data_IF_375189735961
#
_entry.id   IF_375189735961
#
_cell.length_a   1.000
_cell.length_b   1.000
_cell.length_c   1.000
_cell.angle_alpha   90.00
_cell.angle_beta   90.00
_cell.angle_gamma   90.00
#
_symmetry.space_group_name_H-M   'P 1'
#
loop_
_entity.id
_entity.type
_entity.pdbx_description
1 polymer ?
#
# COMPACT_ATOMS: atom_id res chain seq x y z
N UNK A 1 -4.23 -1.14 -0.19
CA UNK A 1 -3.74 0.19 -0.37
C UNK A 1 -3.54 0.96 1.29
N UNK A 2 -1.94 1.48 1.57
CA UNK A 2 -1.61 1.50 2.83
C UNK A 2 -2.16 3.52 2.35
N UNK A 3 -2.55 3.62 4.06
CA UNK A 3 -2.92 5.35 4.43
C UNK A 3 -2.42 5.78 5.72
N UNK A 4 -1.18 6.55 5.93
CA UNK A 4 -0.85 7.11 7.00
C UNK A 4 -1.74 8.96 7.88
N UNK A 5 -2.18 8.20 8.58
CA UNK A 5 -2.78 9.33 9.60
C UNK A 5 -1.81 9.79 10.38
N UNK A 6 -2.36 10.74 10.82
CA UNK A 6 -1.68 11.62 12.21
C UNK A 6 -3.00 12.13 12.99
N UNK A 7 -3.06 11.73 13.96
CA UNK A 7 -4.05 12.68 15.08
C UNK A 7 -3.38 13.78 15.69
N UNK A 8 -4.26 15.03 15.86
CA UNK A 8 -4.16 16.18 16.83
C UNK A 8 -3.46 16.26 17.61
N UNK A 9 -2.93 14.93 18.06
CA UNK A 9 -2.09 14.96 19.20
C UNK A 9 -0.64 14.65 18.63
N UNK A 10 -0.80 14.28 17.20
CA UNK A 10 1.27 13.72 16.88
C UNK A 10 0.79 12.21 16.22
N UNK A 11 -0.12 11.57 17.48
CA UNK A 11 0.49 9.91 16.88
C UNK A 11 -0.12 9.57 15.55
N UNK A 12 0.69 8.97 15.04
CA UNK A 12 0.83 8.46 13.99
C UNK A 12 -0.01 6.87 13.62
N UNK A 13 -0.32 6.86 12.77
CA UNK A 13 -1.47 5.74 12.15
C UNK A 13 -1.49 4.98 10.69
N UNK A 14 -1.51 3.68 10.45
CA UNK A 14 -1.11 3.03 9.12
C UNK A 14 -2.40 2.06 8.81
N UNK A 15 -3.26 2.83 8.30
CA UNK A 15 -4.14 1.66 7.99
C UNK A 15 -4.32 1.11 6.30
N UNK A 16 -4.41 -0.15 6.58
CA UNK A 16 -4.33 -1.14 4.96
C UNK A 16 -5.78 -1.60 4.44
N UNK A 17 -5.95 -1.07 3.52
CA UNK A 17 -6.93 -1.05 3.04
C UNK A 17 -7.21 -2.14 1.09
N UNK A 18 -8.32 -3.07 1.15
CA UNK A 18 -8.32 -3.27 -0.11
C UNK A 18 -8.47 -2.17 -0.99
N UNK A 19 -9.25 -2.75 -2.38
CA UNK A 19 -9.44 -1.97 -3.40
C UNK A 19 -10.62 -1.15 -3.15
N UNK A 20 -11.61 -2.12 -2.00
CA UNK A 20 -12.80 -1.08 -1.91
C UNK A 20 -12.96 -0.53 -0.48
N UNK A 21 -11.69 0.03 -0.10
CA UNK A 21 -11.51 0.68 0.93
C UNK A 21 -12.26 -0.12 1.89
N UNK A 22 -12.50 -1.17 1.82
CA UNK A 22 -12.29 -1.88 3.31
C UNK A 22 -10.72 -2.40 4.26
N UNK A 23 -10.83 -1.78 5.84
CA UNK A 23 -9.86 -2.06 6.39
C UNK A 23 -9.12 -3.62 6.70
N UNK A 24 -8.26 -4.28 6.12
CA UNK A 24 -7.77 -5.50 6.19
C UNK A 24 -7.47 -6.02 7.86
N UNK A 25 -7.47 -6.99 8.08
CA UNK A 25 -7.35 -7.43 9.52
C UNK A 25 -6.00 -7.64 9.90
N UNK A 26 -5.11 -7.24 9.39
CA UNK A 26 -3.78 -6.85 10.05
C UNK A 26 -2.86 -5.50 10.28
N UNK A 27 -2.16 -5.11 10.67
CA UNK A 27 -1.39 -3.61 10.81
C UNK A 27 -0.10 -3.89 10.33
N UNK A 28 0.65 -2.53 9.99
CA UNK A 28 2.04 -2.65 8.89
C UNK A 28 2.84 -1.53 10.14
N UNK A 29 3.95 -2.09 10.80
CA UNK A 29 4.16 -1.36 11.94
C UNK A 29 3.58 -0.50 12.65
N UNK A 30 2.84 0.28 12.66
CA UNK A 30 1.61 1.59 13.66
C UNK A 30 0.41 0.36 13.40
N UNK A 31 -0.35 0.88 14.21
CA UNK A 31 -1.53 0.81 14.92
C UNK A 31 -2.44 1.40 13.89
N UNK A 32 -3.36 1.04 13.58
CA UNK A 32 -4.67 1.35 13.03
C UNK A 32 -5.54 2.39 13.58
N UNK A 33 -5.80 2.99 12.90
CA UNK A 33 -6.75 4.08 13.19
C UNK A 33 -7.77 3.83 14.17
N UNK A 34 -8.41 4.44 15.33
CA UNK A 34 -9.43 3.84 16.38
C UNK A 34 -10.95 3.93 15.82
N UNK A 35 -10.69 4.90 14.91
CA UNK A 35 -12.00 5.48 14.51
C UNK A 35 -11.77 4.70 12.53
N UNK A 36 -13.10 4.56 11.90
CA UNK A 36 -13.16 4.45 10.80
C UNK A 36 -12.80 5.99 9.49
N UNK A 37 -12.09 5.68 8.65
CA UNK A 37 -11.75 7.22 8.25
C UNK A 37 -12.85 6.72 6.45
N UNK A 38 -13.67 7.26 6.36
CA UNK A 38 -14.32 7.63 4.91
C UNK A 38 -13.25 7.72 4.15
N UNK A 39 -13.71 7.12 2.84
CA UNK A 39 -13.37 7.11 1.94
C UNK A 39 -12.78 8.50 0.89
N UNK A 40 -11.57 8.63 0.54
CA UNK A 40 -11.26 9.77 -0.42
C UNK A 40 -11.95 9.82 -1.33
N UNK A 41 -12.58 11.21 -1.91
CA UNK A 41 -13.50 11.62 -3.33
C UNK A 41 -12.75 11.17 -4.84
N UNK A 42 -11.02 11.28 -4.33
CA UNK A 42 -10.29 11.11 -5.55
C UNK A 42 -9.40 9.51 -5.44
N UNK A 43 -9.77 8.93 -4.62
CA UNK A 43 -9.25 7.61 -3.81
C UNK A 43 -9.45 6.73 -5.83
N UNK A 44 -10.12 6.63 -6.58
CA UNK A 44 -10.50 6.22 -7.56
C UNK A 44 -9.80 6.67 -8.60
N UNK A 45 -8.91 7.20 -8.85
CA UNK A 45 -8.31 8.19 -9.84
C UNK A 45 -7.03 8.08 -9.07
N UNK A 46 -6.64 7.97 -7.99
CA UNK A 46 -5.33 7.99 -7.21
C UNK A 46 -4.89 5.95 -7.57
N UNK A 47 -6.41 5.23 -7.27
CA UNK A 47 -6.21 3.69 -7.84
C UNK A 47 -5.46 3.77 -9.00
N UNK A 48 -6.04 4.07 -9.68
CA UNK A 48 -5.70 3.87 -11.34
C UNK A 48 -4.40 4.66 -11.77
N UNK A 49 -3.84 5.41 -11.09
CA UNK A 49 -2.59 6.51 -11.33
C UNK A 49 -2.01 5.81 -10.78
N UNK A 50 -1.66 4.75 -9.96
CA UNK A 50 -0.92 3.97 -9.47
C UNK A 50 -0.79 2.61 -10.35
N UNK A 51 -1.72 2.39 -10.46
CA UNK A 51 -1.72 1.34 -11.13
C UNK A 51 -0.80 1.67 -12.70
N UNK A 52 -1.36 2.24 -13.26
CA UNK A 52 -0.90 3.02 -14.55
C UNK A 52 0.74 2.82 -14.47
N UNK A 53 1.32 3.99 -12.99
CA UNK A 53 2.49 3.82 -13.03
C UNK A 53 3.66 2.63 -12.70
N UNK A 54 2.95 1.61 -12.21
CA UNK A 54 3.12 0.11 -12.01
C UNK A 54 3.39 -0.95 -13.25
N UNK A 55 2.89 -0.09 -14.45
CA UNK A 55 2.84 -0.88 -15.22
C UNK A 55 4.17 -1.41 -15.71
N UNK A 56 4.26 -2.89 -15.82
CA UNK A 56 5.09 -3.59 -16.32
C UNK A 56 6.32 -3.92 -14.80
N UNK A 57 6.00 -3.41 -14.05
CA UNK A 57 6.95 -3.60 -12.68
C UNK A 57 5.94 -5.04 -11.83
N UNK A 58 6.65 -6.20 -11.31
CA UNK A 58 5.48 -7.04 -10.59
C UNK A 58 5.26 -6.38 -8.85
N UNK A 59 6.82 -6.03 -8.47
CA UNK A 59 6.23 -5.66 -7.06
C UNK A 59 6.55 -3.92 -6.98
N UNK A 60 6.23 -2.75 -7.20
CA UNK A 60 6.52 -1.24 -6.09
C UNK A 60 5.61 -0.92 -5.31
N UNK A 61 6.09 -0.06 -4.02
CA UNK A 61 4.84 1.05 -3.80
C UNK A 61 5.01 1.99 -4.32
N UNK A 62 4.04 2.31 -5.52
CA UNK A 62 3.61 4.10 -5.36
C UNK A 62 2.80 5.50 -4.37
N UNK A 63 3.85 5.97 -4.45
CA UNK A 63 3.11 7.06 -2.93
C UNK A 63 2.77 8.39 -3.81
N UNK A 64 1.57 8.09 -3.52
CA UNK A 64 0.36 9.24 -3.66
C UNK A 64 0.13 10.31 -2.56
N UNK A 65 -0.20 11.48 -2.87
CA UNK A 65 -0.53 12.75 -1.97
C UNK A 65 -1.74 12.97 -2.62
N UNK A 66 -2.83 12.72 -2.06
CA UNK A 66 -4.21 13.02 -2.13
C UNK A 66 -4.07 14.75 -1.74
N UNK A 67 -4.95 15.80 -2.15
CA UNK A 67 -5.46 17.11 -1.90
C UNK A 67 -6.86 16.90 -2.33
N UNK A 68 -7.61 17.79 -1.97
CA UNK A 68 -8.98 17.62 -2.40
C UNK A 68 -9.50 17.89 -3.22
N UNK A 69 -8.15 18.71 -4.15
CA UNK A 69 -8.79 18.49 -5.70
C UNK A 69 -7.97 18.21 -6.87
N UNK A 70 -6.34 17.84 -6.50
CA UNK A 70 -5.39 17.21 -7.09
C UNK A 70 -4.72 16.29 -6.22
N UNK A 71 -3.89 15.23 -7.20
CA UNK A 71 -2.81 14.17 -6.93
C UNK A 71 -1.95 14.01 -7.06
N UNK A 72 -0.68 14.11 -5.93
CA UNK A 72 0.77 14.39 -6.33
C UNK A 72 1.07 12.86 -5.92
N UNK A 73 2.26 12.54 -6.90
CA UNK A 73 3.12 11.84 -7.42
C UNK A 73 4.39 11.80 -6.42
N UNK A 74 4.75 10.91 -5.83
CA UNK A 74 5.48 11.57 -4.64
C UNK A 74 7.36 10.55 -5.42
N UNK A 75 6.80 8.99 -5.00
CA UNK A 75 8.18 8.05 -5.84
C UNK A 75 7.60 6.40 -5.85
N UNK A 76 8.30 5.73 -6.40
CA UNK A 76 7.74 4.61 -6.64
C UNK A 76 9.18 3.60 -5.76
N UNK A 77 8.62 2.91 -4.83
CA UNK A 77 9.84 1.85 -4.25
C UNK A 77 10.03 0.96 -4.51
N UNK A 78 10.35 0.33 -5.13
CA UNK A 78 10.56 -1.47 -4.99
C UNK A 78 10.71 -2.34 -3.88
N UNK A 79 11.56 -1.75 -3.22
CA UNK A 79 12.13 -2.78 -1.94
C UNK A 79 11.48 -1.86 -0.81
N UNK A 80 10.37 -1.51 -0.08
CA UNK A 80 10.23 -0.62 1.20
C UNK A 80 10.68 -1.49 2.32
N UNK A 81 11.40 -0.40 3.24
CA UNK A 81 12.08 -0.99 4.45
C UNK A 81 12.88 -2.22 3.95
N UNK A 82 13.44 -1.80 2.87
CA UNK A 82 14.57 -2.99 2.32
C UNK A 82 13.95 -4.56 2.25
N UNK A 83 12.25 -4.31 2.87
CA UNK A 83 11.91 -5.73 2.68
C UNK A 83 12.01 -6.18 3.82
N UNK A 84 12.08 -5.59 5.31
CA UNK A 84 12.13 -5.77 6.50
C UNK A 84 10.42 -5.09 7.19
N UNK A 85 9.45 -4.56 6.47
CA UNK A 85 8.43 -4.45 7.18
C UNK A 85 7.36 -5.31 8.34
N UNK A 86 7.28 -4.86 9.28
CA UNK A 86 6.47 -5.73 10.38
C UNK A 86 5.52 -5.96 10.04
N UNK A 87 4.58 -6.97 9.68
CA UNK A 87 3.04 -6.93 9.65
C UNK A 87 2.78 -8.09 10.63
N UNK A 88 1.90 -7.31 11.25
CA UNK A 88 1.10 -8.49 12.46
C UNK A 88 -0.60 -8.61 12.45
N UNK A 89 -1.19 -9.47 12.72
CA UNK A 89 -0.63 -10.84 13.15
C UNK A 89 0.63 -11.27 11.61
N UNK A 90 1.76 -12.21 12.53
CA UNK A 90 2.76 -12.89 11.29
C UNK A 90 1.98 -13.73 10.10
N UNK A 91 1.01 -14.18 10.12
CA UNK A 91 0.79 -15.04 9.13
C UNK A 91 0.25 -14.25 7.59
N UNK A 92 -0.27 -12.93 8.08
CA UNK A 92 -0.42 -11.74 6.75
C UNK A 92 0.93 -11.80 6.16
N UNK A 93 2.06 -11.86 6.83
CA UNK A 93 3.31 -12.07 5.76
C UNK A 93 3.44 -13.22 5.01
N UNK A 94 2.90 -13.92 5.63
CA UNK A 94 2.94 -15.38 4.20
C UNK A 94 1.77 -15.19 3.43
N UNK A 95 0.95 -14.80 3.68
CA UNK A 95 -0.47 -14.86 3.26
C UNK A 95 -0.39 -13.59 1.75
N UNK A 96 0.18 -12.76 1.99
CA UNK A 96 0.94 -11.71 1.09
C UNK A 96 1.55 -12.24 0.34
N UNK A 97 2.99 -13.04 0.68
CA UNK A 97 3.95 -13.45 0.07
C UNK A 97 3.38 -14.72 -0.87
N UNK A 98 2.24 -15.22 -0.37
CA UNK A 98 1.94 -16.47 -1.64
C UNK A 98 0.81 -15.77 -2.84
N UNK A 99 0.20 -14.37 -2.37
CA UNK A 99 -0.18 -13.79 -3.36
C UNK A 99 1.06 -13.12 -4.61
N UNK A 100 2.02 -13.30 -4.31
CA UNK A 100 2.75 -12.92 -5.08
C UNK A 100 3.52 -13.93 -6.45
N UNK A 101 2.66 -13.94 -7.23
CA UNK A 101 3.06 -15.58 -8.12
C UNK A 101 4.06 -14.32 -9.15
N UNK A 102 5.05 -15.08 -9.35
CA UNK A 102 6.21 -14.78 -10.18
C UNK A 102 5.48 -15.84 -11.65
N UNK A 103 5.61 -15.17 -12.54
CA UNK A 103 5.86 -15.71 -14.06
C UNK A 103 7.06 -16.43 -14.26
N UNK A 104 7.47 -17.77 -14.24
CA UNK A 104 8.98 -18.32 -14.55
C UNK A 104 8.93 -17.26 -15.78
N UNK A 105 10.11 -16.51 -15.85
CA UNK A 105 10.60 -15.91 -17.29
C UNK A 105 11.35 -17.61 -18.00
N UNK A 106 10.87 -17.82 -18.91
CA UNK A 106 11.11 -18.83 -19.72
C UNK A 106 12.46 -18.82 -20.28
N UNK A 107 13.35 -17.42 -20.34
CA UNK A 107 14.40 -17.27 -20.89
C UNK A 107 15.36 -16.01 -19.93
N UNK A 108 15.99 -16.41 -19.18
CA UNK A 108 17.77 -15.85 -18.43
C UNK A 108 18.22 -16.85 -19.10
N UNK A 109 18.85 -15.92 -20.43
CA UNK A 109 20.22 -16.43 -20.93
C UNK A 109 21.23 -16.30 -20.13
N UNK A 110 21.53 -17.39 -19.12
CA UNK A 110 22.96 -17.78 -18.41
C UNK A 110 23.77 -17.50 -18.99
#
# INVERSE_FOLDING_TARGET
MEADFTDESGNGFINVYDRHWQLQPFQMEYPNTPQDIPKPASYQEALLAAQALALGIDYCRVDLMLTRDEIYFSEITLSPKRGKLTITPPEWDARLGEMWQMTPVANRLI
#
